data_IF_825616862076
#
_entry.id   IF_825616862076
#
_cell.length_a   1.000
_cell.length_b   1.000
_cell.length_c   1.000
_cell.angle_alpha   90.00
_cell.angle_beta   90.00
_cell.angle_gamma   90.00
#
_symmetry.space_group_name_H-M   'P 1'
#
loop_
_entity.id
_entity.type
_entity.pdbx_description
1 polymer ?
#
# COMPACT_ATOMS: atom_id res chain seq x y z
N UNK A 1 -4.21 11.86 -0.65
CA UNK A 1 -4.08 11.61 0.74
C UNK A 1 -2.89 10.31 0.97
N UNK A 2 -2.28 10.44 1.86
CA UNK A 2 -1.42 9.42 2.19
C UNK A 2 -1.83 8.66 3.57
N UNK A 3 -2.09 7.55 3.71
CA UNK A 3 -2.74 6.79 4.56
C UNK A 3 -1.80 5.26 4.92
N UNK A 4 -1.36 5.38 6.63
CA UNK A 4 -0.53 4.13 6.96
C UNK A 4 -1.26 3.18 7.50
N UNK A 5 -2.07 2.26 7.37
CA UNK A 5 -2.59 1.50 7.80
C UNK A 5 -1.98 0.63 9.54
N UNK A 6 -2.54 0.45 10.54
CA UNK A 6 -1.82 0.04 11.52
C UNK A 6 -2.33 -1.60 12.27
N UNK A 7 -3.60 -1.71 11.44
CA UNK A 7 -4.30 -3.06 12.17
C UNK A 7 -5.36 -3.16 10.57
N UNK A 8 -5.61 -4.76 10.60
CA UNK A 8 -6.55 -4.60 9.58
C UNK A 8 -7.82 -4.55 9.84
N UNK A 9 -8.21 -4.72 10.67
CA UNK A 9 -9.86 -4.46 11.45
C UNK A 9 -10.30 -2.83 11.13
N UNK A 10 -9.06 -2.02 11.70
CA UNK A 10 -9.67 -0.53 11.42
C UNK A 10 -8.94 -0.11 10.26
N UNK A 11 -8.17 -1.08 8.86
CA UNK A 11 -8.09 -0.67 7.84
C UNK A 11 -9.65 -0.55 7.07
N UNK A 12 -9.96 -2.10 7.57
CA UNK A 12 -11.63 -2.26 7.09
C UNK A 12 -12.65 -1.40 6.91
N UNK A 13 -12.34 -0.88 8.73
CA UNK A 13 -13.56 -0.09 8.87
C UNK A 13 -13.40 1.59 8.27
N UNK A 14 -11.92 1.89 8.23
CA UNK A 14 -12.08 3.24 7.43
C UNK A 14 -12.36 3.19 5.93
N UNK A 15 -11.75 1.75 5.65
CA UNK A 15 -12.31 1.82 3.73
C UNK A 15 -13.63 1.94 3.71
N UNK A 16 -14.34 0.97 5.17
CA UNK A 16 -16.01 1.48 4.37
C UNK A 16 -16.16 2.78 4.46
N UNK A 17 -15.85 3.34 5.66
CA UNK A 17 -16.08 4.65 6.06
C UNK A 17 -16.04 5.52 4.63
N UNK A 18 -14.73 5.81 3.84
CA UNK A 18 -14.60 6.61 3.23
C UNK A 18 -15.61 6.22 2.03
N UNK A 19 -15.48 4.56 1.29
CA UNK A 19 -16.01 4.88 0.26
C UNK A 19 -17.97 4.49 -0.01
N UNK A 20 -18.25 3.97 1.54
CA UNK A 20 -19.75 3.87 1.18
C UNK A 20 -20.26 5.22 1.62
N UNK A 21 -19.55 6.10 2.04
CA UNK A 21 -20.32 7.60 2.22
C UNK A 21 -20.74 8.54 0.95
N UNK A 22 -20.24 8.08 0.05
CA UNK A 22 -19.57 8.63 -1.17
C UNK A 22 -19.31 10.00 -1.03
N UNK A 23 -18.11 10.23 0.10
CA UNK A 23 -17.52 11.66 0.32
C UNK A 23 -15.99 11.00 -0.59
N UNK A 24 -16.01 11.82 -1.62
CA UNK A 24 -15.18 11.55 -2.34
C UNK A 24 -14.14 12.24 -1.42
N UNK A 25 -14.21 13.18 -1.38
CA UNK A 25 -12.63 13.96 -0.97
C UNK A 25 -11.90 13.55 0.05
N UNK A 26 -12.44 12.79 1.18
CA UNK A 26 -12.18 11.81 2.17
C UNK A 26 -11.33 10.77 1.81
N UNK A 27 -11.06 10.31 0.71
CA UNK A 27 -10.71 9.29 0.47
C UNK A 27 -9.41 9.52 -0.02
N UNK A 28 -8.53 8.26 0.49
CA UNK A 28 -7.29 8.64 0.50
C UNK A 28 -6.59 8.44 -0.84
N UNK A 29 -5.79 8.90 -1.56
CA UNK A 29 -4.68 8.55 -2.99
C UNK A 29 -4.30 7.32 -2.93
N UNK A 30 -3.36 7.03 -2.04
CA UNK A 30 -2.73 6.28 -1.75
C UNK A 30 -2.75 5.64 -0.15
N UNK A 31 -2.40 4.50 -0.45
CA UNK A 31 -2.12 3.54 1.25
C UNK A 31 -0.88 2.55 1.22
N UNK A 32 -0.26 2.68 2.36
CA UNK A 32 0.49 2.27 2.39
C UNK A 32 0.13 1.04 3.61
N UNK A 33 0.56 0.35 3.78
CA UNK A 33 0.37 -1.56 4.59
C UNK A 33 1.86 -1.38 5.19
N UNK A 34 2.02 -1.14 6.50
CA UNK A 34 3.20 -1.68 6.86
C UNK A 34 2.93 -3.37 7.62
N UNK A 35 3.63 -4.27 7.08
CA UNK A 35 3.91 -4.79 7.32
C UNK A 35 4.48 -5.09 8.91
N UNK A 36 5.47 -4.24 9.39
CA UNK A 36 5.83 -4.72 11.06
C UNK A 36 5.29 -4.10 11.75
N UNK A 37 4.00 -2.98 11.58
CA UNK A 37 3.03 -2.87 12.30
C UNK A 37 1.69 -3.70 12.61
N UNK A 38 1.42 -4.52 11.15
CA UNK A 38 0.53 -5.21 11.00
C UNK A 38 0.65 -6.91 12.26
N UNK A 39 1.91 -6.41 12.44
CA UNK A 39 2.93 -7.87 12.67
C UNK A 39 2.79 -9.50 12.14
N UNK A 40 2.21 -9.46 10.84
CA UNK A 40 2.56 -10.54 9.99
C UNK A 40 2.19 -10.29 8.29
N UNK A 41 3.32 -10.73 7.93
CA UNK A 41 3.02 -10.27 6.16
C UNK A 41 1.86 -10.83 5.64
N UNK A 42 1.69 -11.97 6.17
CA UNK A 42 0.30 -12.71 5.42
C UNK A 42 -1.02 -11.69 6.38
N UNK A 43 -1.05 -11.14 7.16
CA UNK A 43 -2.57 -10.65 7.22
C UNK A 43 -2.43 -9.27 6.60
N UNK A 44 -1.22 -9.13 5.94
CA UNK A 44 -1.00 -7.73 5.60
C UNK A 44 -1.35 -7.94 4.02
N UNK A 45 -0.63 -8.93 3.53
CA UNK A 45 -0.63 -9.19 1.87
C UNK A 45 -2.18 -9.35 1.90
N UNK A 46 -3.04 -10.11 2.84
CA UNK A 46 -4.12 -10.42 2.44
C UNK A 46 -5.37 -9.18 2.68
N UNK A 47 -4.76 -8.32 3.31
CA UNK A 47 -5.16 -6.36 3.68
C UNK A 47 -4.99 -6.05 2.31
N UNK A 48 -3.78 -6.41 1.47
CA UNK A 48 -3.84 -5.25 0.50
C UNK A 48 -4.93 -6.52 -0.95
N UNK A 49 -5.07 -7.59 -0.55
CA UNK A 49 -5.92 -8.35 -1.46
C UNK A 49 -7.12 -7.84 -1.35
N UNK A 50 -7.86 -7.59 -0.21
CA UNK A 50 -9.41 -7.33 0.24
C UNK A 50 -9.27 -6.19 -0.60
N UNK A 51 -8.39 -4.75 0.29
CA UNK A 51 -8.43 -3.61 -0.38
C UNK A 51 -8.20 -3.45 -1.98
N UNK A 52 -7.87 -4.37 -2.95
CA UNK A 52 -7.77 -3.70 -4.08
C UNK A 52 -9.33 -4.36 -4.86
N UNK A 53 -9.53 -5.59 -4.06
CA UNK A 53 -10.73 -6.43 -5.12
C UNK A 53 -11.68 -5.13 -5.08
N UNK A 54 -11.90 -4.70 -3.63
CA UNK A 54 -12.82 -3.32 -3.37
C UNK A 54 -12.92 -2.15 -4.05
N UNK A 55 -11.42 -2.00 -3.43
CA UNK A 55 -11.16 -0.18 -3.93
C UNK A 55 -9.94 -0.32 -4.93
N UNK A 56 -9.78 -1.26 -5.71
CA UNK A 56 -7.83 -0.83 -6.30
C UNK A 56 -7.86 -0.26 -7.39
N UNK A 57 -9.16 0.23 -7.80
CA UNK A 57 -9.66 1.37 -8.66
C UNK A 57 -9.65 2.87 -8.78
N UNK A 58 -9.20 3.03 -6.94
CA UNK A 58 -9.73 4.44 -6.74
C UNK A 58 -8.70 4.65 -5.97
N UNK A 59 -7.32 3.55 -5.73
CA UNK A 59 -6.48 3.92 -4.79
C UNK A 59 -4.91 2.95 -5.11
N UNK A 60 -3.79 3.82 -4.88
CA UNK A 60 -2.85 3.28 -5.29
C UNK A 60 -2.22 2.49 -3.81
N UNK A 61 -1.99 1.14 -3.97
CA UNK A 61 -1.51 0.86 -2.44
C UNK A 61 -0.65 -0.23 -2.76
N UNK A 62 0.84 0.19 -1.72
CA UNK A 62 1.66 -0.47 -1.61
C UNK A 62 2.19 -1.07 0.12
N UNK A 63 3.42 -1.35 -0.38
CA UNK A 63 3.80 -2.09 1.39
C UNK A 63 5.28 -1.34 1.29
N UNK A 64 4.91 -1.16 2.98
CA UNK A 64 5.66 -0.98 3.84
C UNK A 64 6.31 -1.78 4.54
N UNK A 65 8.24 -2.14 4.52
CA UNK A 65 8.40 -3.29 5.32
C UNK A 65 10.25 -3.42 5.26
N UNK A 66 10.45 -3.84 6.99
CA UNK A 66 12.24 -3.78 6.86
C UNK A 66 12.44 -5.34 6.28
N UNK A 67 11.86 -5.78 5.53
CA UNK A 67 12.12 -7.06 4.61
C UNK A 67 12.23 -7.30 3.23
N UNK A 68 13.49 -7.85 3.01
CA UNK A 68 13.70 -7.25 1.54
C UNK A 68 13.21 -8.76 0.59
N UNK A 69 12.52 -9.58 1.36
CA UNK A 69 12.66 -11.04 1.06
C UNK A 69 11.43 -11.18 -0.54
N UNK A 70 12.04 -11.63 -1.71
CA UNK A 70 11.76 -12.03 -3.10
C UNK A 70 9.70 -12.47 -3.30
N UNK A 71 10.41 -13.63 -1.98
CA UNK A 71 9.01 -14.29 -2.15
C UNK A 71 7.62 -13.16 -1.61
N UNK A 72 8.19 -12.63 -0.23
CA UNK A 72 6.93 -11.83 0.33
C UNK A 72 6.66 -10.77 -1.00
N UNK A 73 7.29 -10.23 -1.87
CA UNK A 73 7.20 -9.21 -2.43
C UNK A 73 6.09 -9.76 -3.92
N UNK A 74 6.82 -11.30 -4.03
CA UNK A 74 5.69 -11.51 -5.12
C UNK A 74 4.78 -11.88 -4.67
N UNK A 75 4.59 -12.02 -3.75
CA UNK A 75 2.80 -12.98 -3.03
C UNK A 75 2.15 -11.25 -3.24
N UNK A 76 2.95 -10.27 -2.74
CA UNK A 76 2.49 -8.41 -2.22
C UNK A 76 1.95 -8.12 -3.83
N UNK A 77 2.68 -8.49 -4.71
CA UNK A 77 2.48 -7.94 -6.31
C UNK A 77 1.01 -8.96 -6.77
N UNK A 78 1.39 -10.31 -6.49
CA UNK A 78 0.04 -10.75 -6.79
C UNK A 78 -1.52 -10.18 -6.31
N UNK A 79 -1.12 -10.06 -4.77
CA UNK A 79 -2.62 -9.26 -3.85
C UNK A 79 -2.88 -8.39 -4.89
N UNK A 80 -1.82 -7.51 -5.86
CA UNK A 80 -2.49 -6.05 -5.83
C UNK A 80 -1.69 -4.76 -5.79
N UNK A 81 -0.53 -5.24 -4.88
CA UNK A 81 0.25 -4.17 -4.27
C UNK A 81 1.02 -3.42 -5.29
N UNK A 82 1.04 -2.32 -5.68
CA UNK A 82 2.38 -1.14 -6.48
C UNK A 82 3.30 -1.51 -6.83
N UNK A 83 3.67 -1.11 -5.44
CA UNK A 83 5.56 -0.85 -4.96
C UNK A 83 5.32 -1.62 -3.46
N UNK A 84 6.88 -1.60 -2.91
CA UNK A 84 7.02 -1.95 -2.00
C UNK A 84 8.45 -0.81 -1.75
N UNK A 85 8.49 -0.77 -0.44
CA UNK A 85 9.21 0.48 0.31
C UNK A 85 9.82 -0.35 1.68
N UNK A 86 11.57 -0.48 1.38
CA UNK A 86 12.39 -1.12 2.65
C UNK A 86 12.20 -0.23 3.24
N UNK A 87 11.67 -0.36 5.00
CA UNK A 87 11.65 0.63 5.75
C UNK A 87 13.06 0.70 6.80
N UNK A 88 13.75 1.84 6.84
CA UNK A 88 14.98 1.51 7.42
C UNK A 88 15.71 3.10 7.83
N UNK A 89 16.29 3.61 8.93
CA UNK A 89 16.84 4.46 9.63
C UNK A 89 16.91 5.66 8.49
N UNK A 90 17.35 5.40 6.99
CA UNK A 90 17.19 6.33 6.21
C UNK A 90 16.10 5.90 5.03
N UNK A 91 14.73 5.90 5.43
CA UNK A 91 13.64 5.80 4.34
C UNK A 91 13.39 7.17 3.78
N UNK A 92 13.62 8.53 3.59
CA UNK A 92 13.28 9.79 3.14
C UNK A 92 13.78 9.37 1.69
N UNK A 93 15.41 9.30 1.14
CA UNK A 93 15.22 9.39 -0.05
C UNK A 93 14.24 8.10 -1.22
N UNK A 94 14.38 6.91 -0.22
CA UNK A 94 13.19 5.96 -0.76
C UNK A 94 11.81 6.98 -1.47
N UNK A 95 10.89 7.25 0.07
CA UNK A 95 9.82 7.83 -0.45
C UNK A 95 9.95 9.00 -1.50
N UNK A 96 10.97 10.12 -1.35
CA UNK A 96 11.39 10.88 -2.39
C UNK A 96 11.07 10.46 -4.05
N UNK A 97 11.77 9.29 -3.95
CA UNK A 97 12.03 8.13 -5.56
C UNK A 97 11.22 8.04 -5.68
N UNK A 98 9.99 7.50 -4.54
CA UNK A 98 8.23 6.96 -4.73
C UNK A 98 7.81 8.41 -5.24
N UNK A 99 7.79 9.11 -4.28
CA UNK A 99 6.82 10.47 -5.05
C UNK A 99 7.16 10.91 -6.33
N UNK A 100 8.58 10.61 -6.91
CA UNK A 100 8.80 11.42 -8.34
C UNK A 100 8.18 9.99 -9.77
N UNK A 101 7.97 8.92 -8.87
CA UNK A 101 7.35 7.99 -9.55
C UNK A 101 5.66 7.94 -9.50
N UNK A 102 5.46 9.00 -8.60
CA UNK A 102 4.29 8.31 -8.46
C UNK A 102 2.89 8.74 -9.30
N UNK A 103 3.12 9.55 -9.89
CA UNK A 103 1.86 9.67 -11.75
C UNK A 103 1.81 8.18 -12.31
N UNK A 104 2.81 7.80 -12.17
CA UNK A 104 2.96 6.46 -13.36
C UNK A 104 2.27 5.60 -12.27
N UNK A 105 2.06 5.41 -11.04
CA UNK A 105 1.46 4.28 -10.28
C UNK A 105 -0.05 4.84 -10.38
N UNK A 106 -0.61 5.83 -10.02
CA UNK A 106 -2.25 6.21 -10.04
C UNK A 106 -2.71 6.55 -11.73
N UNK A 107 -1.30 6.37 -12.86
CA UNK A 107 -2.13 6.46 -13.80
C UNK A 107 -2.21 4.46 -14.43
N UNK A 108 -1.92 3.82 -13.68
CA UNK A 108 -1.12 2.39 -13.76
C UNK A 108 -0.39 2.12 -15.27
N UNK A 109 0.54 2.63 -15.04
CA UNK A 109 1.43 2.58 -16.68
C UNK A 109 3.19 2.43 -15.24
N UNK A 110 3.02 2.28 -14.15
CA UNK A 110 4.47 1.45 -13.33
C UNK A 110 4.23 0.16 -13.32
N UNK A 111 5.50 -0.49 -13.82
CA UNK A 111 5.74 -1.70 -13.15
C UNK A 111 5.83 -1.96 -11.13
N UNK A 112 5.30 -2.86 -10.45
CA UNK A 112 5.80 -3.18 -9.24
C UNK A 112 7.51 -3.32 -9.51
N UNK A 113 7.56 -2.09 -8.37
CA UNK A 113 9.18 -1.63 -8.25
C UNK A 113 9.40 -2.00 -6.73
N UNK A 114 10.88 -2.56 -6.52
CA UNK A 114 11.06 -2.51 -4.59
C UNK A 114 12.38 -0.90 -4.64
N UNK A 115 11.76 -0.40 -3.86
CA UNK A 115 12.27 0.64 -3.10
C UNK A 115 13.20 0.48 -2.09
N UNK A 116 14.92 0.44 -2.38
CA UNK A 116 15.88 -0.27 -1.78
C UNK A 116 17.20 0.76 -1.51
#
# INVERSE_FOLDING_TARGET
SLESLTSADEAEKLFKEWFDTNNIHDKPECVFVDLNIIGSSFDGIELVRKINFEYGNHVVIGIISSSDEAEEQSKALQAGAQFWIIKSDEIEPRLEEFRNDYDGYKNRTNKFKVYK
#
